data_IF_516899135829
#
_entry.id   IF_516899135829
#
_cell.length_a   1.000
_cell.length_b   1.000
_cell.length_c   1.000
_cell.angle_alpha   90.00
_cell.angle_beta   90.00
_cell.angle_gamma   90.00
#
_symmetry.space_group_name_H-M   'P 1'
#
loop_
_entity.id
_entity.type
_entity.pdbx_description
1 polymer ?
#
# COMPACT_ATOMS: atom_id res chain seq x y z
N UNK A 1 -11.70 -14.52 13.79
CA UNK A 1 -10.30 -14.22 13.81
C UNK A 1 -9.88 -12.87 12.12
N UNK A 2 -10.45 -12.00 12.98
CA UNK A 2 -10.08 -10.59 11.41
C UNK A 2 -9.01 -10.95 10.70
N UNK A 3 -8.96 -11.72 9.62
CA UNK A 3 -7.73 -11.73 8.82
C UNK A 3 -7.65 -10.49 8.49
N UNK A 4 -6.56 -9.41 8.62
CA UNK A 4 -6.32 -8.19 8.23
C UNK A 4 -5.41 -8.31 6.99
N UNK A 5 -7.01 -7.37 6.07
CA UNK A 5 -6.29 -7.12 4.82
C UNK A 5 -5.30 -6.88 4.49
N UNK A 6 -4.34 -7.39 3.92
CA UNK A 6 -3.20 -6.59 3.19
C UNK A 6 -3.70 -5.38 2.58
N UNK A 7 -2.75 -4.11 3.30
CA UNK A 7 -3.32 -2.75 2.50
C UNK A 7 -3.08 -2.77 0.73
N UNK A 8 -3.70 -2.28 -0.24
CA UNK A 8 -3.41 -1.71 -1.55
C UNK A 8 -2.52 -1.51 -1.92
N UNK A 9 -1.42 -1.21 -1.34
CA UNK A 9 0.17 -1.21 -1.38
C UNK A 9 0.58 -2.70 -1.49
N UNK A 10 0.43 -3.26 -0.36
CA UNK A 10 1.23 -4.88 -0.57
C UNK A 10 0.67 -5.60 -0.91
N UNK A 11 -1.13 -5.73 -1.38
CA UNK A 11 -1.27 -7.00 -2.36
C UNK A 11 -0.88 -6.70 -3.77
N UNK A 12 -0.86 -5.23 -4.43
CA UNK A 12 -0.89 -5.23 -5.63
C UNK A 12 0.80 -5.37 -5.55
N UNK A 13 1.81 -5.31 -4.61
CA UNK A 13 3.18 -5.32 -4.81
C UNK A 13 3.15 -7.05 -4.01
N UNK A 14 2.32 -7.84 -3.78
CA UNK A 14 1.99 -9.37 -3.58
C UNK A 14 3.23 -9.33 -1.97
N UNK A 15 3.59 -8.77 -1.48
CA UNK A 15 4.37 -8.66 0.07
C UNK A 15 3.37 -8.70 1.26
N UNK A 16 3.95 -9.01 1.77
CA UNK A 16 3.68 -9.14 3.96
C UNK A 16 2.92 -7.68 3.71
N UNK A 17 1.86 -7.47 4.52
CA UNK A 17 1.52 -6.43 5.02
C UNK A 17 1.67 -6.30 7.06
N UNK A 18 2.63 -5.56 6.99
CA UNK A 18 2.82 -5.52 8.48
C UNK A 18 2.06 -4.75 9.19
N UNK A 19 2.06 -4.60 10.57
CA UNK A 19 0.84 -3.94 11.33
C UNK A 19 1.45 -2.26 11.73
N UNK A 20 3.52 -2.32 11.20
CA UNK A 20 3.81 -0.77 10.66
C UNK A 20 4.14 -0.03 9.66
N UNK A 21 3.11 -0.77 8.59
CA UNK A 21 3.22 -0.37 7.20
C UNK A 21 2.71 1.10 6.89
N UNK A 22 3.89 1.72 6.59
CA UNK A 22 3.81 3.38 6.30
C UNK A 22 2.44 3.61 5.17
N UNK A 23 2.18 2.45 4.10
CA UNK A 23 0.96 2.45 3.14
C UNK A 23 -0.20 2.04 4.05
N UNK A 24 -0.57 1.56 4.65
CA UNK A 24 -1.66 1.06 5.33
C UNK A 24 -2.78 2.08 5.66
N UNK A 25 -2.16 3.16 6.35
CA UNK A 25 -3.14 4.46 6.32
C UNK A 25 -3.64 5.12 5.36
N UNK A 26 -2.61 5.10 4.29
CA UNK A 26 -2.78 5.77 2.77
C UNK A 26 -3.37 5.24 2.14
N UNK A 27 -3.32 4.12 2.02
CA UNK A 27 -4.02 3.25 0.87
C UNK A 27 -4.68 1.68 1.40
N UNK A 28 -5.79 1.97 2.08
CA UNK A 28 -6.26 0.78 2.59
C UNK A 28 -6.74 -0.16 1.52
N UNK A 29 -7.46 -1.51 1.92
CA UNK A 29 -7.53 -2.10 1.30
C UNK A 29 -9.04 -2.08 -0.11
N UNK A 30 -10.12 -1.24 0.14
CA UNK A 30 -10.85 -0.97 0.04
C UNK A 30 -10.69 -0.48 -1.49
N UNK A 31 -9.88 0.30 -2.05
CA UNK A 31 -9.72 1.14 -2.59
C UNK A 31 -7.99 0.99 -3.20
N UNK A 32 -7.81 -0.25 -4.43
CA UNK A 32 -6.64 -0.81 -4.67
C UNK A 32 -6.25 -0.02 -5.64
N UNK A 33 -7.14 0.58 -6.70
CA UNK A 33 -6.94 1.59 -7.83
C UNK A 33 -5.92 2.90 -7.19
N UNK A 34 -6.55 3.61 -6.41
CA UNK A 34 -5.49 4.63 -5.85
C UNK A 34 -3.69 4.40 -5.60
N UNK A 35 -3.55 3.22 -5.15
CA UNK A 35 -2.20 2.88 -5.41
C UNK A 35 -1.62 2.45 -6.47
N UNK A 36 -2.51 1.41 -7.54
CA UNK A 36 -2.09 1.48 -8.94
C UNK A 36 -1.98 2.25 -9.75
N UNK A 37 -2.40 3.91 -9.43
CA UNK A 37 -2.45 5.07 -10.14
C UNK A 37 -1.47 5.96 -9.76
N UNK A 38 -1.25 6.11 -7.75
CA UNK A 38 0.21 6.92 -7.81
C UNK A 38 1.45 5.79 -8.15
N UNK A 39 1.52 4.59 -7.99
CA UNK A 39 2.74 3.49 -8.43
C UNK A 39 2.98 3.89 -9.67
N UNK A 40 2.21 3.85 -10.47
CA UNK A 40 2.70 4.19 -11.66
C UNK A 40 2.78 5.02 -12.36
N UNK A 41 2.34 6.32 -11.69
CA UNK A 41 3.04 7.75 -11.79
C UNK A 41 4.33 8.39 -11.32
N UNK A 42 4.55 7.56 -9.94
CA UNK A 42 5.46 7.72 -8.82
C UNK A 42 6.71 6.23 -8.77
N UNK A 43 6.31 5.62 -8.96
CA UNK A 43 6.82 4.22 -8.55
C UNK A 43 6.98 3.88 -7.32
N UNK A 44 6.90 2.79 -6.99
CA UNK A 44 6.85 2.19 -5.19
C UNK A 44 7.60 2.86 -4.14
N UNK A 45 9.04 3.03 -4.88
CA UNK A 45 10.14 3.71 -3.90
C UNK A 45 10.33 5.30 -3.30
N UNK A 46 9.61 6.16 -4.86
CA UNK A 46 9.25 7.57 -4.54
C UNK A 46 8.21 8.05 -3.42
N UNK A 47 7.15 7.03 -4.25
CA UNK A 47 6.04 7.56 -2.59
C UNK A 47 6.21 6.94 -1.28
N UNK A 48 7.63 5.87 -1.26
CA UNK A 48 8.02 5.35 0.07
C UNK A 48 8.51 6.73 0.54
N UNK A 49 9.42 7.41 -0.01
CA UNK A 49 10.22 8.25 0.09
C UNK A 49 9.72 9.58 0.58
N UNK A 50 8.41 9.68 0.00
CA UNK A 50 7.41 10.77 0.50
C UNK A 50 6.28 10.55 1.46
N UNK A 51 6.14 9.11 1.98
CA UNK A 51 5.49 9.29 2.86
C UNK A 51 6.49 9.10 4.00
N UNK A 52 7.48 9.00 4.34
CA UNK A 52 8.63 8.77 4.72
C UNK A 52 9.04 10.56 5.54
#
# INVERSE_FOLDING_TARGET
MGGNSPCASCKLLRRRCAKDCIFAPYFPSDDPHKFAIVHKVFGASNVSKMLQ
#
